data_IF_804220394344
#
_entry.id   IF_804220394344
#
_cell.length_a   1.000
_cell.length_b   1.000
_cell.length_c   1.000
_cell.angle_alpha   90.00
_cell.angle_beta   90.00
_cell.angle_gamma   90.00
#
_symmetry.space_group_name_H-M   'P 1'
#
loop_
_entity.id
_entity.type
_entity.pdbx_description
1 polymer ?
#
# COMPACT_ATOMS: atom_id res chain seq x y z
N UNK A 1 8.99 -14.61 3.64
CA UNK A 1 8.46 -13.67 2.52
C UNK A 1 8.92 -12.15 2.36
N UNK A 2 10.10 -12.14 1.40
CA UNK A 2 10.75 -10.61 1.37
C UNK A 2 9.82 -9.83 0.65
N UNK A 3 9.90 -8.40 1.29
CA UNK A 3 8.84 -7.46 0.71
C UNK A 3 9.36 -7.26 -0.94
N UNK A 4 10.71 -7.37 -1.39
CA UNK A 4 10.92 -7.27 -2.86
C UNK A 4 10.60 -7.63 -3.96
N UNK A 5 9.81 -8.93 -3.32
CA UNK A 5 8.97 -9.58 -4.42
C UNK A 5 7.64 -9.12 -4.52
N UNK A 6 7.28 -8.26 -3.85
CA UNK A 6 5.82 -7.41 -3.96
C UNK A 6 5.73 -6.55 -4.94
N UNK A 7 6.88 -5.91 -4.44
CA UNK A 7 7.49 -4.17 -5.54
C UNK A 7 7.55 -4.87 -6.82
N UNK A 8 7.92 -6.22 -7.17
CA UNK A 8 8.04 -6.92 -8.85
C UNK A 8 6.63 -7.28 -9.10
N UNK A 9 6.29 -7.91 -8.43
CA UNK A 9 4.93 -8.04 -8.95
C UNK A 9 3.89 -7.52 -8.85
N UNK A 10 3.56 -6.67 -7.78
CA UNK A 10 2.26 -5.84 -6.80
C UNK A 10 2.53 -4.35 -7.42
N UNK A 11 2.98 -3.68 -7.37
CA UNK A 11 3.06 -2.31 -7.50
C UNK A 11 3.76 -2.47 -8.60
N UNK A 12 4.31 -2.83 -9.68
CA UNK A 12 4.75 -2.70 -11.03
C UNK A 12 4.14 -3.28 -11.99
N UNK A 13 2.83 -3.85 -11.35
CA UNK A 13 1.86 -4.03 -12.30
C UNK A 13 1.02 -2.85 -13.08
N UNK A 14 1.23 -3.04 -14.30
CA UNK A 14 0.47 -2.35 -15.11
C UNK A 14 -0.94 -1.44 -15.35
N UNK A 15 -1.56 -2.58 -14.89
CA UNK A 15 -2.83 -2.24 -13.91
C UNK A 15 -2.88 -1.11 -12.75
N UNK A 16 -1.91 -1.26 -12.22
CA UNK A 16 -1.91 -0.80 -10.70
C UNK A 16 -1.67 0.71 -10.97
N UNK A 17 0.05 0.81 -12.06
CA UNK A 17 -0.27 1.97 -12.37
C UNK A 17 -0.68 2.69 -13.08
N UNK A 18 -1.89 2.89 -14.03
CA UNK A 18 -2.64 2.82 -15.11
C UNK A 18 -3.63 3.79 -14.17
N UNK A 19 -3.76 2.67 -13.25
CA UNK A 19 -5.06 2.83 -12.04
C UNK A 19 -4.56 4.03 -11.04
N UNK A 20 -3.56 3.98 -10.75
CA UNK A 20 -3.01 4.73 -9.78
C UNK A 20 -2.67 6.64 -10.62
N UNK A 21 -2.28 6.42 -11.90
CA UNK A 21 -2.10 7.60 -13.26
C UNK A 21 -3.70 8.24 -13.39
N UNK A 22 -4.89 7.49 -13.78
CA UNK A 22 -5.94 7.69 -13.99
C UNK A 22 -6.92 8.48 -13.04
N UNK A 23 -6.66 7.94 -11.31
CA UNK A 23 -6.86 9.03 -10.24
C UNK A 23 -6.09 9.66 -9.42
N UNK A 24 -4.40 10.08 -10.02
CA UNK A 24 -3.85 10.56 -9.47
C UNK A 24 -3.54 10.63 -8.24
N UNK A 25 -3.36 9.29 -7.71
CA UNK A 25 -2.99 8.88 -6.80
C UNK A 25 -1.41 8.70 -6.23
N UNK A 26 -1.20 9.32 -5.08
CA UNK A 26 0.60 9.63 -4.95
C UNK A 26 1.20 8.45 -3.63
N UNK A 27 2.13 7.84 -4.66
CA UNK A 27 2.41 6.55 -3.77
C UNK A 27 3.81 7.06 -2.53
N UNK A 28 3.46 6.57 -1.55
CA UNK A 28 4.62 6.36 -0.65
C UNK A 28 5.23 5.02 0.02
N UNK A 29 6.12 5.16 0.05
CA UNK A 29 7.30 4.02 0.46
C UNK A 29 7.69 4.02 1.44
N UNK A 30 7.28 3.07 3.08
CA UNK A 30 8.80 3.01 4.05
C UNK A 30 9.48 1.85 3.47
N UNK A 31 10.29 2.46 3.67
CA UNK A 31 11.98 1.29 4.19
C UNK A 31 11.92 0.89 5.31
N UNK A 32 11.45 -0.61 5.86
CA UNK A 32 11.48 -0.94 7.11
C UNK A 32 12.66 -2.18 7.01
N UNK A 33 13.77 -2.06 6.21
CA UNK A 33 14.48 -2.77 6.36
C UNK A 33 15.26 -2.46 7.74
N UNK A 34 15.82 -1.47 8.64
CA UNK A 34 16.29 -1.23 9.46
C UNK A 34 15.13 -0.40 10.53
N UNK A 35 14.98 -1.76 10.83
CA UNK A 35 13.27 -2.26 11.85
C UNK A 35 13.68 -1.58 13.03
N UNK A 36 13.72 -0.09 13.10
CA UNK A 36 13.80 1.26 14.30
C UNK A 36 12.29 1.58 14.78
N UNK A 37 12.60 1.87 16.54
CA UNK A 37 11.31 2.22 17.25
C UNK A 37 10.09 2.68 16.82
N UNK A 38 10.91 3.94 16.26
CA UNK A 38 9.76 4.91 15.52
C UNK A 38 9.05 4.61 14.14
N UNK A 39 9.86 3.60 13.33
CA UNK A 39 8.83 2.98 12.08
C UNK A 39 8.03 1.82 12.68
N UNK A 40 8.26 1.16 13.52
CA UNK A 40 7.08 -0.01 14.42
C UNK A 40 6.18 0.88 14.83
N UNK A 41 6.14 1.66 15.64
CA UNK A 41 5.49 2.85 16.03
C UNK A 41 4.30 3.48 15.01
N UNK A 42 5.34 3.69 13.94
CA UNK A 42 4.48 4.03 12.80
C UNK A 42 2.88 2.79 11.93
N UNK A 43 4.17 1.47 12.00
CA UNK A 43 3.61 0.61 11.69
C UNK A 43 2.20 0.12 12.22
N UNK A 44 2.47 0.24 13.73
CA UNK A 44 1.14 0.46 14.76
C UNK A 44 0.15 0.79 14.72
N UNK A 45 0.72 2.22 14.48
CA UNK A 45 -0.23 3.29 14.48
C UNK A 45 -1.26 3.18 13.32
N UNK A 46 -0.70 2.40 12.19
CA UNK A 46 -1.08 2.64 11.11
C UNK A 46 -2.47 1.14 10.79
N UNK A 47 -2.68 0.50 11.89
CA UNK A 47 -2.68 -1.03 12.30
C UNK A 47 -2.00 -2.07 11.90
N UNK A 48 -1.10 -1.94 11.11
CA UNK A 48 -0.13 -2.81 10.32
C UNK A 48 0.53 -3.76 12.24
N UNK A 49 0.59 -5.07 12.06
CA UNK A 49 1.42 -6.24 12.60
C UNK A 49 2.49 -7.15 12.15
N UNK A 50 2.22 -7.18 10.74
CA UNK A 50 3.47 -7.94 9.82
C UNK A 50 3.54 -7.35 8.65
N UNK A 51 4.57 -7.68 8.02
CA UNK A 51 4.80 -7.13 6.78
C UNK A 51 5.11 -8.32 5.85
N UNK A 52 4.66 -8.33 4.67
CA UNK A 52 4.36 -7.01 3.91
C UNK A 52 2.98 -6.06 4.24
N UNK A 53 2.93 -4.61 4.45
CA UNK A 53 1.95 -4.04 4.70
C UNK A 53 1.47 -3.04 3.49
N UNK A 54 0.34 -2.42 3.54
CA UNK A 54 0.26 -1.68 2.58
C UNK A 54 -1.04 -0.83 2.89
N UNK A 55 -1.77 0.49 2.67
CA UNK A 55 -2.91 0.86 2.77
C UNK A 55 -3.21 2.13 1.97
N UNK A 56 -4.36 2.63 1.78
CA UNK A 56 -4.70 3.37 0.99
C UNK A 56 -5.50 4.38 2.09
N UNK A 57 -4.95 5.80 1.96
CA UNK A 57 -5.51 6.75 2.50
C UNK A 57 -5.62 8.07 1.88
N UNK A 58 -6.96 8.71 2.43
CA UNK A 58 -7.09 9.99 1.77
C UNK A 58 -6.32 11.33 2.43
N UNK A 59 -5.57 12.25 1.71
CA UNK A 59 -4.86 13.08 1.85
C UNK A 59 -4.95 13.72 3.07
N UNK A 60 -5.98 13.45 3.75
CA UNK A 60 -6.00 14.23 5.19
C UNK A 60 -5.90 13.09 6.27
N UNK A 61 -5.29 12.17 5.79
CA UNK A 61 -4.57 10.74 6.78
C UNK A 61 -5.65 9.78 7.13
N UNK A 62 -7.11 10.10 7.01
CA UNK A 62 -7.87 8.83 7.11
C UNK A 62 -7.35 7.55 5.84
N UNK A 63 -7.35 6.76 6.61
CA UNK A 63 -7.39 5.28 6.24
C UNK A 63 -8.52 4.71 5.59
N UNK A 64 -8.59 4.62 4.04
CA UNK A 64 -9.57 4.08 3.61
C UNK A 64 -9.45 2.54 2.99
N UNK A 65 -8.63 1.73 3.22
CA UNK A 65 -8.33 0.08 3.36
C UNK A 65 -7.02 -0.09 3.65
N UNK A 66 -6.78 -1.40 4.37
CA UNK A 66 -5.63 -1.84 4.87
C UNK A 66 -5.69 -3.40 4.21
N UNK A 67 -4.28 -3.36 3.63
CA UNK A 67 -3.67 -4.39 3.19
C UNK A 67 -2.82 -5.15 4.32
N UNK A 68 -2.91 -6.28 4.68
CA UNK A 68 -2.05 -6.83 5.78
C UNK A 68 -1.84 -8.73 5.06
N UNK A 69 -0.62 -9.01 5.15
CA UNK A 69 -0.21 -9.89 4.54
C UNK A 69 -0.51 -10.20 2.93
N UNK A 70 -0.54 -11.51 2.36
CA UNK A 70 -0.80 -11.47 1.03
C UNK A 70 -1.63 -11.09 0.30
N UNK A 71 -1.66 -10.12 -0.82
CA UNK A 71 -2.39 -9.43 -1.63
C UNK A 71 -1.91 -9.52 -3.08
N UNK A 72 -2.90 -9.30 -3.84
CA UNK A 72 -2.04 -9.37 -5.34
C UNK A 72 -2.47 -7.88 -6.02
N UNK A 73 -1.45 -7.59 -6.82
CA UNK A 73 -1.73 -6.55 -7.77
C UNK A 73 -3.18 -5.84 -8.53
N UNK A 74 -3.83 -7.28 -8.88
CA UNK A 74 -5.60 -7.34 -8.92
C UNK A 74 -6.09 -6.80 -8.22
N UNK A 75 -6.12 -6.95 -6.70
CA UNK A 75 -6.65 -6.82 -5.15
C UNK A 75 -6.51 -5.20 -5.68
N UNK A 76 -5.38 -5.22 -5.59
CA UNK A 76 -4.75 -3.31 -5.52
C UNK A 76 -4.94 -2.80 -6.25
N UNK A 77 -5.15 -2.89 -7.73
CA UNK A 77 -5.44 -2.09 -8.25
C UNK A 77 -7.47 -1.95 -8.13
N UNK A 78 -8.13 -2.98 -8.23
CA UNK A 78 -9.49 -2.39 -8.36
C UNK A 78 -9.63 -1.91 -6.84
N UNK A 79 -8.71 -1.54 -5.54
CA UNK A 79 -9.63 -0.99 -4.72
C UNK A 79 -8.98 0.44 -4.73
N UNK A 80 -7.82 0.63 -5.67
CA UNK A 80 -6.96 2.73 -6.14
C UNK A 80 -8.74 2.66 -6.89
N UNK A 81 -8.98 1.87 -8.39
CA UNK A 81 -9.73 2.36 -8.82
C UNK A 81 -11.61 2.86 -8.31
N UNK A 82 -11.62 2.02 -7.08
CA UNK A 82 -12.82 2.56 -6.04
C UNK A 82 -12.88 3.88 -5.70
N UNK A 83 -11.60 3.67 -5.50
CA UNK A 83 -11.34 5.28 -5.04
C UNK A 83 -11.86 6.57 -5.89
N UNK A 84 -12.13 6.41 -7.07
CA UNK A 84 -12.15 7.36 -8.03
C UNK A 84 -13.93 7.53 -8.59
N UNK A 85 -14.77 6.97 -7.48
CA UNK A 85 -16.44 6.86 -7.65
C UNK A 85 -16.77 7.40 -6.33
N UNK A 86 -15.89 7.91 -5.67
CA UNK A 86 -16.51 8.88 -4.64
C UNK A 86 -15.86 10.58 -4.54
#
# INVERSE_FOLDING_TARGET
>A
MNCKVLDKTYYADKKVVQTARKVKFAPYRVDMTDFNEDRKELLEKFGGTALPYALLMYGNGNVIRRFAGMFTGKTLAEAIDNLAIH
#
